data_IF_254354103099
#
_entry.id   IF_254354103099
#
_cell.length_a   1.000
_cell.length_b   1.000
_cell.length_c   1.000
_cell.angle_alpha   90.00
_cell.angle_beta   90.00
_cell.angle_gamma   90.00
#
_symmetry.space_group_name_H-M   'P 1'
#
loop_
_entity.id
_entity.type
_entity.pdbx_description
1 polymer ?
#
# COMPACT_ATOMS: atom_id res chain seq x y z
N UNK A 1 5.88 -26.96 -0.64
CA UNK A 1 5.90 -27.68 -1.47
C UNK A 1 6.83 -27.24 -1.98
N UNK A 2 8.09 -27.84 -3.33
CA UNK A 2 8.80 -27.20 -3.62
C UNK A 2 8.55 -27.37 -5.38
N UNK A 3 8.02 -26.70 -6.45
CA UNK A 3 8.32 -27.00 -7.81
C UNK A 3 8.89 -26.61 -8.09
N UNK A 4 9.63 -27.67 -9.56
CA UNK A 4 10.81 -27.21 -10.16
C UNK A 4 10.49 -26.50 -11.25
N UNK A 5 11.25 -25.15 -11.44
CA UNK A 5 11.38 -24.85 -12.95
C UNK A 5 12.50 -24.89 -13.79
N UNK A 6 12.78 -24.81 -14.86
CA UNK A 6 14.21 -25.13 -15.54
C UNK A 6 15.00 -24.67 -15.66
N UNK A 7 15.02 -24.17 -14.42
CA UNK A 7 15.99 -23.09 -13.55
C UNK A 7 16.43 -23.54 -12.24
N UNK A 8 15.63 -24.36 -11.13
CA UNK A 8 15.70 -24.10 -9.84
C UNK A 8 14.67 -24.23 -9.62
N UNK A 9 14.62 -25.23 -7.98
CA UNK A 9 13.51 -25.51 -7.01
C UNK A 9 12.88 -24.18 -6.53
N UNK A 10 11.25 -24.04 -6.90
CA UNK A 10 11.08 -23.29 -5.86
C UNK A 10 10.92 -23.13 -4.95
N UNK A 11 11.21 -22.18 -3.80
CA UNK A 11 11.32 -22.43 -2.45
C UNK A 11 10.18 -21.67 -1.70
N UNK A 12 9.36 -21.58 -1.20
CA UNK A 12 8.30 -20.67 -0.62
C UNK A 12 9.16 -19.98 0.14
N UNK A 13 8.49 -18.59 -0.12
CA UNK A 13 9.05 -17.88 1.39
C UNK A 13 8.68 -18.13 2.49
N UNK A 14 9.25 -17.62 3.47
CA UNK A 14 8.40 -17.69 5.13
C UNK A 14 7.53 -16.12 4.94
N UNK A 15 6.18 -16.62 5.20
CA UNK A 15 5.06 -15.81 5.65
C UNK A 15 5.66 -14.81 7.03
N UNK A 16 5.92 -13.73 6.90
CA UNK A 16 6.43 -12.97 7.95
C UNK A 16 5.10 -12.36 8.85
N UNK A 17 3.95 -11.48 7.64
CA UNK A 17 3.25 -11.16 8.29
C UNK A 17 1.59 -11.44 7.91
N UNK A 18 0.49 -11.29 8.99
CA UNK A 18 -1.26 -12.17 8.31
C UNK A 18 -1.79 -11.22 8.97
N UNK A 19 -1.53 -9.65 9.96
CA UNK A 19 -2.32 -9.18 10.54
C UNK A 19 -2.18 -7.67 9.89
N UNK A 20 -3.04 -6.97 10.69
CA UNK A 20 -3.93 -5.65 10.40
C UNK A 20 -2.47 -4.43 10.53
N UNK A 21 -1.94 -3.70 9.98
CA UNK A 21 -1.22 -2.59 10.47
C UNK A 21 -2.06 -1.46 10.82
N UNK A 22 -2.22 -0.67 11.60
CA UNK A 22 -2.71 0.57 12.11
C UNK A 22 -1.22 1.02 12.72
N UNK A 23 -1.02 2.84 12.44
CA UNK A 23 0.33 3.30 12.94
C UNK A 23 1.44 2.91 12.61
N UNK A 24 1.81 2.26 14.11
CA UNK A 24 2.93 1.60 13.49
C UNK A 24 3.09 -0.36 14.50
N UNK A 25 1.74 -0.55 14.67
CA UNK A 25 1.70 -2.15 15.21
C UNK A 25 0.87 -2.99 14.72
N UNK A 26 1.45 -4.07 14.27
CA UNK A 26 0.83 -5.15 13.70
C UNK A 26 0.30 -5.78 14.57
N UNK A 27 -1.53 -5.85 14.42
CA UNK A 27 -3.09 -6.85 15.41
C UNK A 27 -3.74 -7.41 14.52
N UNK A 28 -3.94 -8.75 15.32
CA UNK A 28 -5.28 -9.03 15.10
C UNK A 28 -6.85 -7.92 14.71
N UNK A 29 -7.80 -8.77 13.89
CA UNK A 29 -8.59 -7.97 14.00
C UNK A 29 -9.39 -8.13 14.96
N UNK A 30 -9.88 -7.03 15.52
CA UNK A 30 -10.48 -6.38 16.36
C UNK A 30 -11.78 -7.70 16.84
N UNK A 31 -12.41 -8.17 15.51
CA UNK A 31 -13.02 -9.42 15.78
C UNK A 31 -12.84 -10.32 16.61
N UNK A 32 -11.40 -10.28 16.02
CA UNK A 32 -10.63 -11.91 16.33
C UNK A 32 -10.68 -12.80 15.00
N UNK A 33 -11.46 -12.53 14.07
CA UNK A 33 -11.67 -13.44 12.88
C UNK A 33 -10.42 -13.39 11.94
N UNK A 34 -9.90 -14.44 11.06
CA UNK A 34 -9.60 -14.73 9.74
C UNK A 34 -9.98 -15.16 8.69
N UNK A 35 -9.54 -15.13 7.70
CA UNK A 35 -9.86 -15.74 6.56
C UNK A 35 -8.17 -16.62 5.83
N UNK A 36 -8.63 -17.38 5.31
CA UNK A 36 -7.21 -18.38 4.55
C UNK A 36 -7.14 -17.58 3.05
N UNK A 37 -5.82 -17.75 3.17
CA UNK A 37 -5.56 -17.35 1.56
C UNK A 37 -4.86 -18.66 1.08
N UNK A 38 -5.23 -18.68 -0.09
CA UNK A 38 -5.02 -20.09 -0.80
C UNK A 38 -4.16 -19.71 -2.25
N UNK A 39 -3.40 -21.24 -2.16
CA UNK A 39 -2.42 -20.81 -3.50
C UNK A 39 -3.03 -21.66 -4.27
N UNK A 40 -3.57 -21.12 -5.76
CA UNK A 40 -4.04 -20.85 -6.78
C UNK A 40 -3.69 -22.40 -7.45
N UNK A 41 -2.48 -22.41 -7.57
CA UNK A 41 -1.33 -23.53 -8.16
C UNK A 41 -1.81 -24.79 -7.46
N UNK A 42 -2.24 -25.06 -6.42
CA UNK A 42 -1.82 -26.28 -5.35
C UNK A 42 -2.79 -26.16 -5.14
N UNK A 43 -4.02 -25.30 -4.49
CA UNK A 43 -5.19 -25.21 -3.87
C UNK A 43 -5.45 -25.26 -2.17
N UNK A 44 -3.69 -25.20 -2.11
CA UNK A 44 -3.64 -25.75 -0.26
C UNK A 44 -3.96 -23.71 0.22
N UNK A 45 -4.02 -24.34 1.50
CA UNK A 45 -3.83 -23.20 2.04
C UNK A 45 -2.92 -22.97 2.75
N UNK A 46 -2.06 -21.62 2.36
CA UNK A 46 -1.42 -20.54 2.26
C UNK A 46 -0.70 -20.41 4.14
N UNK A 47 -1.77 -19.65 4.56
CA UNK A 47 -1.83 -19.02 5.75
C UNK A 47 -2.92 -18.40 6.45
N UNK A 48 -3.22 -18.28 7.40
CA UNK A 48 -4.64 -17.53 7.55
C UNK A 48 -4.23 -16.19 7.79
N UNK A 49 -4.71 -14.97 7.63
CA UNK A 49 -4.98 -13.59 7.47
C UNK A 49 -5.94 -12.54 8.29
N UNK A 50 -5.66 -12.02 9.70
CA UNK A 50 -6.52 -11.17 9.63
C UNK A 50 -7.98 -10.38 9.10
N UNK A 51 -8.98 -10.90 9.25
CA UNK A 51 -10.05 -10.74 8.78
C UNK A 51 -11.00 -9.12 9.52
N UNK A 52 -10.17 -8.05 9.09
CA UNK A 52 -10.41 -6.72 9.21
C UNK A 52 -12.00 -6.31 8.52
N UNK A 53 -12.57 -5.53 9.36
CA UNK A 53 -14.09 -5.17 9.21
C UNK A 53 -13.94 -3.74 9.53
N UNK A 54 -15.66 -3.23 9.79
CA UNK A 54 -15.93 -1.55 9.79
C UNK A 54 -15.01 -1.15 10.96
N UNK A 55 -14.98 -2.10 12.30
CA UNK A 55 -14.24 -1.65 13.42
C UNK A 55 -12.45 -1.26 13.21
N UNK A 56 -12.12 -1.92 12.53
CA UNK A 56 -10.76 -1.84 12.07
C UNK A 56 -10.41 -0.78 10.88
N UNK A 57 -11.20 -0.58 10.25
CA UNK A 57 -11.33 1.00 9.53
C UNK A 57 -11.76 1.62 9.83
N UNK A 58 -12.11 1.90 11.02
CA UNK A 58 -12.17 2.76 11.95
C UNK A 58 -11.31 3.43 12.79
N UNK A 59 -10.10 2.29 13.46
CA UNK A 59 -9.34 2.70 14.07
C UNK A 59 -8.33 3.16 12.92
N UNK A 60 -7.75 2.59 12.04
CA UNK A 60 -6.97 2.48 10.80
C UNK A 60 -7.16 4.47 10.26
N UNK A 61 -8.32 4.80 9.98
CA UNK A 61 -9.08 5.89 9.33
C UNK A 61 -8.38 6.75 10.45
N UNK A 62 -8.76 6.75 11.91
CA UNK A 62 -8.38 7.58 13.54
C UNK A 62 -6.59 7.75 13.02
N UNK A 63 -6.01 6.91 12.93
CA UNK A 63 -4.24 6.62 12.53
C UNK A 63 -4.11 7.54 11.77
N UNK A 64 -5.12 7.17 10.39
CA UNK A 64 -4.34 8.21 9.19
C UNK A 64 -4.86 9.56 9.35
N UNK A 65 -5.61 9.91 9.96
CA UNK A 65 -6.13 11.41 10.26
C UNK A 65 -4.85 11.95 10.89
N UNK A 66 -4.83 11.56 12.51
CA UNK A 66 -4.13 11.55 13.06
C UNK A 66 -2.79 12.33 12.36
N UNK A 67 -2.07 11.39 12.00
CA UNK A 67 -0.89 11.32 11.01
C UNK A 67 -0.80 12.65 10.22
N UNK A 68 -1.89 12.86 9.36
CA UNK A 68 -2.33 13.60 8.83
C UNK A 68 -2.16 15.35 9.19
N UNK A 69 -2.88 15.42 10.24
CA UNK A 69 -3.32 16.45 10.95
C UNK A 69 -1.89 17.16 12.04
N UNK A 70 -1.40 16.59 12.67
CA UNK A 70 -0.34 16.59 14.01
C UNK A 70 0.66 15.56 13.84
N UNK A 71 0.74 14.82 13.08
CA UNK A 71 2.11 13.95 13.27
C UNK A 71 3.39 14.31 12.26
N UNK A 72 4.60 13.93 12.93
CA UNK A 72 5.86 14.44 11.91
C UNK A 72 5.49 14.45 10.30
N UNK A 73 4.47 13.14 9.93
CA UNK A 73 4.79 13.47 8.69
C UNK A 73 4.18 15.32 8.30
N UNK A 74 2.55 15.31 8.57
CA UNK A 74 1.96 16.44 8.83
C UNK A 74 3.44 17.66 8.47
N UNK A 75 4.13 17.94 9.04
CA UNK A 75 5.35 18.86 9.01
C UNK A 75 6.48 18.55 7.94
N UNK A 76 6.66 17.18 7.72
CA UNK A 76 7.55 16.97 6.57
C UNK A 76 7.83 17.89 5.39
N UNK A 77 8.83 17.99 4.95
CA UNK A 77 9.23 18.39 4.06
C UNK A 77 9.00 17.53 2.72
N UNK A 78 8.59 18.15 1.42
CA UNK A 78 8.37 17.06 0.51
C UNK A 78 9.40 16.75 0.01
N UNK A 79 10.80 16.85 -0.04
CA UNK A 79 11.60 16.29 0.01
C UNK A 79 11.97 15.04 0.64
N UNK A 80 12.08 15.08 1.80
CA UNK A 80 12.19 13.89 2.72
C UNK A 80 10.82 13.09 2.51
N UNK A 81 9.91 12.98 2.17
CA UNK A 81 8.75 12.41 1.89
C UNK A 81 9.42 11.71 0.67
N UNK A 82 10.10 12.40 -0.45
CA UNK A 82 10.94 11.71 -1.51
C UNK A 82 11.55 10.80 -1.14
N UNK A 83 12.67 10.68 -0.08
CA UNK A 83 13.83 9.81 0.24
C UNK A 83 13.13 8.81 1.23
N UNK A 84 11.67 8.84 1.53
CA UNK A 84 11.13 7.95 2.08
C UNK A 84 10.88 6.59 0.78
N UNK A 85 9.57 7.28 0.05
CA UNK A 85 9.57 6.73 -1.00
C UNK A 85 10.89 5.92 -1.74
N UNK A 86 12.22 6.71 -2.00
CA UNK A 86 13.24 6.44 -2.52
C UNK A 86 13.58 5.05 -1.42
N UNK A 87 13.83 5.16 -0.84
CA UNK A 87 14.20 4.23 0.51
C UNK A 87 13.75 2.55 0.56
N UNK A 88 12.09 3.32 0.12
CA UNK A 88 11.15 1.69 0.33
C UNK A 88 11.49 1.07 -1.32
N UNK A 89 11.90 1.86 -2.75
CA UNK A 89 12.17 1.04 -3.50
C UNK A 89 13.20 0.60 -3.62
N UNK A 90 14.52 1.17 -2.76
CA UNK A 90 15.52 0.38 -2.72
C UNK A 90 15.08 -0.68 -1.57
N UNK A 91 15.00 -0.87 -0.70
CA UNK A 91 14.43 -1.89 0.53
C UNK A 91 12.98 -3.06 -0.69
N UNK A 92 12.83 -2.68 -1.58
CA UNK A 92 12.07 -3.32 -2.47
C UNK A 92 12.98 -4.52 -3.14
N UNK A 93 13.67 -3.60 -3.79
CA UNK A 93 15.28 -3.83 -4.86
C UNK A 93 15.60 -4.73 -4.08
N UNK A 94 16.21 -5.05 -2.82
CA UNK A 94 17.20 -5.21 -1.67
C UNK A 94 16.56 -6.63 -1.28
N UNK A 95 14.83 -6.50 -1.56
CA UNK A 95 13.74 -7.80 -1.33
C UNK A 95 13.24 -8.85 -2.57
N UNK A 96 14.11 -8.39 -3.70
CA UNK A 96 13.19 -8.60 -5.13
C UNK A 96 12.99 -10.09 -5.49
N UNK A 97 14.08 -10.68 -4.86
CA UNK A 97 13.76 -12.38 -4.87
C UNK A 97 12.47 -13.13 -3.73
N UNK A 98 12.38 -12.53 -2.76
CA UNK A 98 11.56 -13.01 -1.74
C UNK A 98 10.22 -12.33 -2.21
N UNK A 99 10.35 -11.07 -2.71
CA UNK A 99 9.06 -10.55 -2.95
C UNK A 99 8.39 -11.13 -4.19
N UNK A 100 9.30 -11.35 -5.28
CA UNK A 100 8.40 -12.29 -6.09
C UNK A 100 8.44 -13.15 -6.27
N UNK A 101 8.71 -14.12 -5.16
CA UNK A 101 8.08 -15.57 -4.21
C UNK A 101 7.39 -15.30 -4.31
N UNK A 102 7.07 -14.38 -3.23
CA UNK A 102 5.79 -14.00 -2.43
C UNK A 102 4.32 -13.91 -3.19
N UNK A 103 5.24 -12.90 -4.28
CA UNK A 103 3.44 -12.66 -4.94
C UNK A 103 3.42 -13.99 -5.95
N UNK A 104 4.39 -14.71 -6.47
CA UNK A 104 3.91 -16.38 -7.29
C UNK A 104 3.08 -17.06 -6.59
N UNK A 105 3.59 -17.07 -5.37
CA UNK A 105 2.58 -17.96 -3.97
C UNK A 105 1.50 -17.27 -3.62
N UNK A 106 1.24 -16.40 -3.81
CA UNK A 106 -0.27 -14.95 -3.47
C UNK A 106 -1.16 -15.48 -4.46
N UNK A 107 -0.58 -15.08 -5.71
CA UNK A 107 -1.24 -14.50 -6.71
C UNK A 107 -1.41 -15.70 -8.05
N UNK A 108 -0.49 -16.63 -7.92
CA UNK A 108 -0.41 -17.80 -8.49
C UNK A 108 0.51 -17.61 -9.81
N UNK A 109 0.63 -16.18 -10.46
CA UNK A 109 1.63 -16.13 -11.54
C UNK A 109 3.19 -16.95 -12.17
N UNK A 110 3.37 -16.60 -12.73
CA UNK A 110 4.85 -17.48 -13.09
C UNK A 110 5.90 -16.42 -12.21
N UNK A 111 6.68 -17.36 -11.87
CA UNK A 111 7.84 -16.41 -10.68
C UNK A 111 9.16 -15.46 -11.73
N UNK A 112 9.05 -16.21 -13.00
CA UNK A 112 9.71 -15.37 -13.82
C UNK A 112 9.34 -13.86 -14.37
N UNK A 113 7.73 -13.67 -14.77
CA UNK A 113 6.70 -12.65 -14.55
C UNK A 113 6.90 -12.13 -13.36
N UNK A 114 6.52 -12.32 -12.27
CA UNK A 114 6.87 -11.32 -11.21
C UNK A 114 7.99 -10.55 -11.30
N UNK A 115 8.77 -11.23 -11.53
CA UNK A 115 10.39 -11.04 -11.07
C UNK A 115 11.10 -10.06 -12.29
N UNK A 116 10.70 -10.07 -13.50
CA UNK A 116 10.78 -9.68 -14.79
C UNK A 116 9.95 -8.25 -15.12
N UNK A 117 8.61 -8.19 -14.72
CA UNK A 117 7.28 -7.43 -14.85
C UNK A 117 7.15 -6.47 -13.59
N UNK A 118 6.58 -7.43 -12.79
CA UNK A 118 5.66 -6.39 -11.66
C UNK A 118 6.32 -6.10 -10.52
N UNK A 119 7.78 -6.53 -10.38
CA UNK A 119 8.72 -5.80 -9.25
C UNK A 119 8.88 -4.84 -9.99
N UNK A 120 10.18 -4.52 -10.67
CA UNK A 120 10.63 -3.75 -11.67
C UNK A 120 9.91 -2.74 -11.77
N UNK A 121 8.40 -2.68 -12.56
CA UNK A 121 7.09 -2.05 -12.46
C UNK A 121 7.05 -1.17 -11.08
N UNK A 122 7.01 -1.81 -9.96
CA UNK A 122 6.15 -1.21 -9.10
C UNK A 122 7.73 -0.26 -8.61
N UNK A 123 8.98 -1.24 -8.02
CA UNK A 123 9.99 -0.12 -7.83
C UNK A 123 10.25 1.24 -8.86
N UNK A 124 10.27 1.21 -10.08
CA UNK A 124 10.45 2.35 -10.71
C UNK A 124 9.27 3.39 -10.28
N UNK A 125 8.07 3.02 -10.15
CA UNK A 125 7.14 3.79 -10.08
C UNK A 125 6.98 4.56 -8.96
N UNK A 126 7.56 3.75 -7.53
CA UNK A 126 7.89 4.36 -6.52
C UNK A 126 9.28 5.52 -6.49
N UNK A 127 9.81 5.18 -7.59
CA UNK A 127 11.48 5.96 -7.55
C UNK A 127 10.72 7.23 -8.46
N UNK A 128 9.59 6.95 -9.46
CA UNK A 128 9.09 8.07 -10.44
C UNK A 128 8.82 9.33 -9.63
N UNK A 129 7.41 8.52 -8.09
CA UNK A 129 6.77 9.60 -7.92
C UNK A 129 7.70 10.09 -6.50
N UNK A 130 8.63 9.26 -5.41
CA UNK A 130 9.82 10.32 -5.37
C UNK A 130 10.36 11.32 -5.71
N UNK A 131 10.67 11.13 -7.09
CA UNK A 131 11.17 12.26 -8.11
C UNK A 131 10.45 13.52 -8.15
N UNK A 132 9.28 13.07 -7.84
CA UNK A 132 7.99 14.12 -8.40
C UNK A 132 7.79 14.55 -6.58
N UNK A 133 7.88 14.21 -5.38
CA UNK A 133 7.84 14.73 -4.11
C UNK A 133 7.83 16.55 -4.11
N UNK A 134 8.79 16.67 -4.68
CA UNK A 134 9.19 18.34 -4.61
C UNK A 134 9.10 19.01 -5.41
N UNK A 135 8.38 18.57 -6.59
CA UNK A 135 8.35 19.21 -7.94
C UNK A 135 6.73 19.43 -8.29
N UNK A 136 5.57 19.36 -7.43
CA UNK A 136 4.51 19.66 -7.81
C UNK A 136 4.19 21.04 -7.15
N UNK A 137 3.84 21.91 -7.71
CA UNK A 137 4.03 23.55 -7.86
C UNK A 137 2.64 23.75 -8.53
N UNK A 138 2.07 25.07 -7.72
CA UNK A 138 0.74 25.86 -8.53
C UNK A 138 1.67 26.77 -9.75
N UNK A 139 0.46 27.55 -9.83
CA UNK A 139 0.48 28.65 -11.06
C UNK A 139 0.41 30.20 -10.44
N UNK A 140 1.43 31.12 -11.25
CA UNK A 140 1.02 32.48 -10.63
C UNK A 140 -0.18 33.18 -11.53
N UNK A 141 -0.88 33.66 -11.16
CA UNK A 141 -2.09 34.09 -12.39
C UNK A 141 -2.42 35.61 -12.89
N UNK A 142 -1.92 36.28 -13.90
CA UNK A 142 -2.36 37.58 -13.79
C UNK A 142 -3.53 38.06 -14.15
N UNK A 143 -4.16 38.84 -13.49
CA UNK A 143 -5.44 39.76 -12.61
C UNK A 143 -5.16 40.86 -13.39
N UNK A 144 -6.30 41.74 -12.73
CA UNK A 144 -6.86 42.90 -13.35
C UNK A 144 -6.31 43.67 -11.93
N UNK A 145 -5.86 44.82 -11.96
CA UNK A 145 -5.69 45.31 -10.83
C UNK A 145 -4.29 45.20 -9.57
N UNK A 146 -4.20 45.73 -8.92
CA UNK A 146 -2.75 45.45 -7.82
C UNK A 146 -3.16 44.47 -6.72
N UNK A 147 -3.11 43.50 -7.28
CA UNK A 147 -2.99 41.85 -7.09
C UNK A 147 -2.53 40.88 -7.15
N UNK A 148 -1.79 40.10 -5.69
CA UNK A 148 -1.35 39.01 -6.81
C UNK A 148 -2.03 37.68 -6.36
N UNK A 149 -2.12 37.07 -7.19
CA UNK A 149 -3.12 35.58 -7.66
C UNK A 149 -2.09 34.83 -7.67
N UNK A 150 -2.26 33.44 -6.97
CA UNK A 150 -1.57 32.12 -7.12
C UNK A 150 -2.81 30.93 -6.48
N UNK A 151 -1.96 29.76 -7.23
CA UNK A 151 -2.36 28.57 -6.88
C UNK A 151 -1.40 27.99 -6.26
N UNK A 152 -1.79 26.93 -4.96
CA UNK A 152 -1.30 26.31 -4.35
C UNK A 152 -1.18 24.48 -4.33
N UNK A 153 -0.95 23.55 -4.89
CA UNK A 153 -1.18 22.37 -4.39
C UNK A 153 -1.00 21.81 -3.09
N UNK A 154 -2.02 21.34 -2.40
CA UNK A 154 -2.04 20.31 -1.46
C UNK A 154 -2.29 19.35 -1.19
N UNK A 155 -2.09 18.38 0.14
CA UNK A 155 -2.35 16.88 -0.26
C UNK A 155 -3.99 16.74 0.38
N UNK A 156 -4.90 16.20 -0.16
CA UNK A 156 -6.24 16.24 0.27
C UNK A 156 -6.74 15.59 1.55
N UNK A 157 -5.43 14.99 2.12
CA UNK A 157 -5.49 14.29 3.22
C UNK A 157 -5.56 12.94 3.30
N UNK A 158 -6.54 11.71 3.53
CA UNK A 158 -6.62 10.61 3.89
C UNK A 158 -6.77 9.92 2.91
N UNK A 159 -6.48 8.91 2.06
CA UNK A 159 -6.73 8.14 1.01
C UNK A 159 -7.03 6.58 1.53
N UNK A 160 -8.38 6.13 0.84
CA UNK A 160 -9.07 4.57 0.90
C UNK A 160 -8.46 4.14 -0.39
N UNK A 161 -7.33 3.50 0.01
CA UNK A 161 -7.17 2.68 -1.16
C UNK A 161 -7.66 1.22 -1.17
N UNK A 162 -8.28 0.35 -2.35
CA UNK A 162 -8.89 -0.75 -2.67
C UNK A 162 -8.25 -1.31 -4.05
N UNK A 163 -7.10 -2.36 -3.79
CA UNK A 163 -7.20 -2.97 -4.91
C UNK A 163 -7.57 -4.43 -5.16
N UNK A 164 -7.24 -4.72 -6.22
CA UNK A 164 -7.73 -5.81 -6.82
C UNK A 164 -6.12 -7.37 -6.68
N UNK A 165 -6.71 -8.94 -6.73
CA UNK A 165 -5.91 -9.36 -6.65
C UNK A 165 -4.97 -9.77 -8.16
N UNK A 166 -5.18 -9.18 -9.29
CA UNK A 166 -4.03 -9.35 -10.73
C UNK A 166 -3.28 -9.16 -10.70
N UNK A 167 -2.50 -7.84 -9.84
CA UNK A 167 -1.00 -7.40 -9.61
C UNK A 167 -0.72 -6.61 -8.56
N UNK A 168 -0.80 -7.58 -7.47
CA UNK A 168 -0.85 -7.03 -6.02
C UNK A 168 0.13 -5.99 -5.71
N UNK A 169 1.38 -6.55 -5.96
CA UNK A 169 2.41 -5.20 -5.75
C UNK A 169 2.35 -4.15 -6.35
N UNK A 170 2.08 -4.55 -7.82
CA UNK A 170 2.25 -2.73 -8.76
C UNK A 170 1.09 -2.19 -7.97
N UNK A 171 -0.02 -2.55 -7.98
CA UNK A 171 -1.25 -1.85 -7.58
C UNK A 171 -1.06 -1.38 -6.52
N UNK A 172 -0.46 -1.88 -5.53
CA UNK A 172 -0.04 -1.03 -3.65
C UNK A 172 1.37 -0.20 -4.45
N UNK A 173 2.18 -0.41 -4.91
CA UNK A 173 3.34 0.93 -5.38
C UNK A 173 2.50 2.05 -6.40
N UNK A 174 1.22 1.53 -7.16
CA UNK A 174 0.67 2.56 -7.70
C UNK A 174 -0.55 3.81 -7.09
N UNK A 175 -0.52 3.02 -6.14
CA UNK A 175 -1.59 3.84 -4.69
C UNK A 175 -0.90 4.46 -4.02
N UNK A 176 0.21 3.83 -3.46
CA UNK A 176 1.13 4.43 -2.54
C UNK A 176 2.13 5.69 -3.33
N UNK A 177 2.38 5.56 -4.35
CA UNK A 177 3.70 6.18 -4.91
C UNK A 177 3.32 7.28 -4.69
N UNK A 178 2.05 8.38 -5.65
CA UNK A 178 1.33 9.74 -6.06
C UNK A 178 0.55 10.06 -4.64
N UNK A 179 -0.03 9.04 -4.04
CA UNK A 179 -0.71 9.30 -2.68
C UNK A 179 0.49 10.15 -1.91
N UNK A 180 1.48 8.96 -1.05
CA UNK A 180 2.63 9.71 -0.33
C UNK A 180 3.08 10.69 -0.80
N UNK A 181 3.82 10.51 -2.16
CA UNK A 181 4.61 11.66 -2.74
C UNK A 181 3.88 13.43 -2.84
N UNK A 182 2.64 13.59 -2.89
CA UNK A 182 1.74 14.00 -2.15
C UNK A 182 1.57 14.97 -0.70
N UNK A 183 2.10 13.73 -0.30
CA UNK A 183 1.76 13.87 1.50
C UNK A 183 0.53 13.69 1.95
N UNK A 184 -0.61 12.42 1.15
CA UNK A 184 -1.33 12.57 2.11
C UNK A 184 -1.11 10.75 2.60
N UNK A 185 -2.34 10.35 3.29
CA UNK A 185 -2.22 9.23 4.71
C UNK A 185 -2.99 7.92 3.48
N UNK A 186 -2.50 7.06 4.07
CA UNK A 186 -3.46 5.86 3.44
C UNK A 186 -3.79 4.91 4.16
N UNK A 187 -5.15 4.69 4.02
CA UNK A 187 -5.81 3.38 4.47
C UNK A 187 -6.19 2.21 2.89
N UNK A 188 -4.77 0.88 3.06
CA UNK A 188 -5.18 0.43 2.20
C UNK A 188 -6.27 -1.15 2.71
N UNK A 189 -6.82 -1.54 1.62
CA UNK A 189 -7.31 -2.73 1.60
C UNK A 189 -6.97 -3.55 0.06
N UNK A 190 -5.89 -4.51 0.54
CA UNK A 190 -5.22 -5.35 -0.15
C UNK A 190 -6.93 -6.57 -0.66
N UNK A 191 -6.82 -7.28 -1.98
CA UNK A 191 -7.37 -8.16 -2.07
C UNK A 191 -7.48 -9.68 -1.18
N UNK A 192 -8.42 -9.87 -1.04
CA UNK A 192 -8.74 -11.03 0.25
C UNK A 192 -8.07 -12.04 -0.65
N UNK A 193 -7.98 -12.31 -1.83
CA UNK A 193 -7.02 -13.52 -2.66
C UNK A 193 -5.80 -13.19 -2.71
N UNK A 194 -5.03 -11.92 -2.09
CA UNK A 194 -3.54 -11.68 -2.43
C UNK A 194 -2.75 -10.82 -1.84
N UNK A 195 -3.32 -10.96 -0.24
CA UNK A 195 -3.16 -9.97 0.72
C UNK A 195 -1.61 -9.70 1.34
N UNK A 196 -0.48 -11.19 1.12
CA UNK A 196 0.21 -11.05 1.33
C UNK A 196 1.83 -10.22 0.93
N UNK A 197 1.86 -9.90 -0.07
CA UNK A 197 2.98 -8.73 -1.04
C UNK A 197 2.24 -7.47 -0.36
N UNK A 198 1.16 -7.24 0.23
CA UNK A 198 0.87 -5.58 0.45
C UNK A 198 1.45 -5.88 2.73
N UNK A 199 0.96 -6.58 2.83
CA UNK A 199 1.23 -7.07 3.49
C UNK A 199 3.10 -6.74 4.44
N UNK A 200 3.53 -7.54 3.32
CA UNK A 200 5.19 -7.36 3.32
C UNK A 200 5.40 -6.08 3.04
N UNK A 201 5.02 -5.32 2.03
CA UNK A 201 5.60 -3.80 1.88
C UNK A 201 5.59 -3.17 3.04
N UNK A 202 4.21 -3.24 3.75
CA UNK A 202 3.94 -3.01 5.15
C UNK A 202 5.06 -2.76 5.93
N UNK A 203 5.84 -3.61 6.23
CA UNK A 203 6.65 -4.21 7.03
C UNK A 203 7.84 -2.90 6.34
N UNK A 204 8.57 -3.25 4.95
CA UNK A 204 9.34 -2.60 3.99
C UNK A 204 9.16 -0.97 4.41
N UNK A 205 7.80 -0.39 4.52
CA UNK A 205 7.82 0.54 4.62
C UNK A 205 8.04 1.86 6.27
N UNK A 206 7.79 0.74 7.61
CA UNK A 206 8.14 0.78 8.51
C UNK A 206 9.59 0.76 8.84
N UNK A 207 9.98 -0.12 8.24
CA UNK A 207 11.86 -0.21 7.92
C UNK A 207 12.29 1.28 7.45
N UNK A 208 11.90 1.67 6.27
CA UNK A 208 11.90 2.80 5.18
C UNK A 208 12.10 3.82 6.60
N UNK A 209 11.36 4.05 7.77
CA UNK A 209 11.07 4.80 8.17
C UNK A 209 9.35 5.68 8.15
N UNK A 210 8.70 5.51 7.63
CA UNK A 210 7.51 5.80 7.23
C UNK A 210 6.95 6.39 8.44
N UNK A 211 6.64 7.35 9.06
CA UNK A 211 6.07 7.55 10.35
C UNK A 211 4.47 7.19 10.88
N UNK A 212 4.20 6.56 11.86
CA UNK A 212 3.10 5.70 12.51
C UNK A 212 1.67 6.25 11.74
N UNK A 213 1.37 5.86 11.33
CA UNK A 213 -0.26 6.18 10.55
C UNK A 213 -0.19 6.59 9.24
N UNK A 214 0.63 7.01 8.82
CA UNK A 214 1.05 7.57 7.30
C UNK A 214 0.92 6.22 6.73
N UNK A 215 0.80 4.76 6.45
CA UNK A 215 0.03 3.47 5.78
C UNK A 215 -0.05 2.85 7.00
N UNK A 216 -1.65 3.10 6.38
CA UNK A 216 -2.35 1.40 7.26
C UNK A 216 -3.28 0.43 6.35
N UNK A 217 -2.76 -0.82 6.93
CA UNK A 217 -3.51 -2.11 5.81
C UNK A 217 -4.33 -2.54 6.33
N UNK A 218 -5.40 -2.98 5.90
CA UNK A 218 -6.77 -3.27 6.38
C UNK A 218 -7.22 -4.26 5.55
N UNK A 219 -6.44 -6.32 5.56
CA UNK A 219 -6.85 -7.10 4.75
C UNK A 219 -8.40 -7.84 5.43
N UNK A 220 -9.49 -7.71 4.40
CA UNK A 220 -10.69 -7.88 4.65
C UNK A 220 -11.54 -8.29 3.33
N UNK A 221 -12.55 -8.39 3.21
CA UNK A 221 -13.83 -8.49 2.43
C UNK A 221 -14.24 -7.49 1.99
N UNK A 222 -15.04 -7.59 0.85
CA UNK A 222 -15.23 -6.16 0.15
C UNK A 222 -16.42 -5.62 0.95
N UNK A 223 -17.34 -6.14 1.36
CA UNK A 223 -18.54 -5.72 2.08
C UNK A 223 -18.46 -5.64 3.49
N UNK A 224 -17.34 -5.63 4.34
CA UNK A 224 -17.05 -5.09 5.44
C UNK A 224 -16.01 -4.08 5.80
N UNK A 225 -15.09 -4.36 5.28
CA UNK A 225 -13.89 -3.49 4.92
C UNK A 225 -13.40 -2.16 3.96
N UNK A 226 -14.04 -2.62 2.73
CA UNK A 226 -14.30 -2.27 1.75
C UNK A 226 -15.51 -0.65 1.95
N UNK A 227 -16.44 -1.58 1.75
CA UNK A 227 -17.47 -0.29 1.93
C UNK A 227 -17.57 0.61 3.19
N UNK A 228 -16.60 -0.29 4.61
CA UNK A 228 -16.34 1.01 5.09
C UNK A 228 -15.55 1.88 4.53
N UNK A 229 -14.17 1.53 3.97
CA UNK A 229 -13.40 2.58 3.80
C UNK A 229 -14.37 3.42 2.88
N UNK A 230 -14.77 2.88 1.87
CA UNK A 230 -15.61 3.82 1.18
C UNK A 230 -16.90 5.03 1.58
N UNK A 231 -17.15 4.56 2.28
CA UNK A 231 -18.51 5.64 3.15
C UNK A 231 -18.08 6.05 4.70
N UNK A 232 -16.43 6.11 5.06
CA UNK A 232 -16.26 6.92 5.76
C UNK A 232 -15.62 8.09 6.34
N UNK A 233 -16.03 8.76 7.05
CA UNK A 233 -16.24 10.22 7.25
C UNK A 233 -14.96 11.08 7.11
N UNK A 234 -14.09 10.27 7.65
CA UNK A 234 -12.75 10.68 7.74
C UNK A 234 -11.47 10.02 7.06
N UNK A 235 -12.67 9.39 5.73
CA UNK A 235 -11.02 9.70 4.33
C UNK A 235 -11.47 10.02 3.47
N UNK A 236 -10.97 11.13 2.91
CA UNK A 236 -11.36 12.60 1.95
C UNK A 236 -11.09 11.71 0.51
N UNK A 237 -10.64 10.76 -0.10
CA UNK A 237 -10.32 10.29 -1.42
C UNK A 237 -10.65 8.94 -1.44
N UNK A 238 -10.89 8.24 -2.42
CA UNK A 238 -10.43 6.95 -2.43
C UNK A 238 -10.53 6.70 -4.14
N UNK A 239 -9.53 5.68 -4.03
CA UNK A 239 -8.82 5.07 -4.94
C UNK A 239 -8.63 3.85 -5.12
N UNK A 240 -10.11 3.31 -6.27
CA UNK A 240 -10.31 1.87 -6.52
C UNK A 240 -9.81 1.78 -7.64
N UNK A 241 -9.36 0.23 -7.54
CA UNK A 241 -9.43 -0.42 -8.62
C UNK A 241 -10.19 -2.05 -8.47
N UNK A 242 -10.63 -2.91 -9.68
CA UNK A 242 -11.49 -3.88 -9.26
C UNK A 242 -12.70 -3.67 -10.34
N UNK A 243 -13.38 -4.80 -10.53
CA UNK A 243 -14.57 -5.01 -11.58
C UNK A 243 -15.53 -4.00 -11.04
N UNK A 244 -16.51 -3.75 -12.23
CA UNK A 244 -17.35 -2.80 -12.05
C UNK A 244 -18.83 -3.28 -11.82
N UNK A 245 -18.66 -4.18 -10.59
CA UNK A 245 -20.45 -5.17 -10.30
C UNK A 245 -20.47 -4.51 -9.19
#
# INVERSE_FOLDING_TARGET
>A
MSVTTESGTFVAPAIRQTQILIGDEWRPAVSGKTFQTINPATEEVICEVAEGDQEDVDLAAHAARAAFESGPWSKMDARDRGRLLMKLADLMEDNLDELAALETLDNGKPIGDARAADLPLAIDCLHYYAGWADKIHGDTIPIRGDYFCYTRREPIGVCGQIIPWNFPILMTAWKWGPALATGNTVVMKPAEQTPLTCLRLGELALEAGFPPGVINIVPGYGPPAGAAIVKHPLIDKIAFTGSGE
#
